data_IF_359000720823
#
_entry.id   IF_359000720823
#
_cell.length_a   1.000
_cell.length_b   1.000
_cell.length_c   1.000
_cell.angle_alpha   90.00
_cell.angle_beta   90.00
_cell.angle_gamma   90.00
#
_symmetry.space_group_name_H-M   'P 1'
#
loop_
_entity.id
_entity.type
_entity.pdbx_description
1 polymer ?
#
# COMPACT_ATOMS: atom_id res chain seq x y z
N UNK A 1 22.91 -12.76 10.12
CA UNK A 1 22.08 -13.02 11.32
C UNK A 1 21.72 -11.74 12.20
N UNK A 2 21.79 -11.04 11.77
CA UNK A 2 21.59 -9.81 12.55
C UNK A 2 21.48 -8.61 11.02
N UNK A 3 20.04 -8.37 11.45
CA UNK A 3 19.25 -7.29 10.55
C UNK A 3 18.07 -7.37 10.51
N UNK A 4 17.28 -8.29 11.40
CA UNK A 4 15.72 -8.48 11.37
C UNK A 4 14.91 -8.09 12.80
N UNK A 5 15.60 -6.82 13.08
CA UNK A 5 15.49 -6.22 14.45
C UNK A 5 14.89 -4.96 14.45
N UNK A 6 15.04 -4.47 14.00
CA UNK A 6 14.17 -3.12 13.49
C UNK A 6 12.66 -2.68 12.54
N UNK A 7 12.41 -4.10 11.78
CA UNK A 7 11.09 -3.97 11.52
C UNK A 7 9.92 -3.90 12.46
N UNK A 8 10.24 -4.52 13.69
CA UNK A 8 8.80 -4.60 14.88
C UNK A 8 8.50 -3.26 15.63
N UNK A 9 9.37 -2.57 15.79
CA UNK A 9 9.14 -1.46 16.28
C UNK A 9 8.03 -0.07 15.77
N UNK A 10 8.27 -0.64 14.41
CA UNK A 10 7.63 0.87 13.15
C UNK A 10 6.18 -0.26 12.49
N UNK A 11 6.79 -1.37 12.80
CA UNK A 11 5.25 -2.22 12.29
C UNK A 11 3.86 -2.15 13.95
N UNK A 12 4.26 -2.17 14.77
CA UNK A 12 3.60 -2.31 15.64
C UNK A 12 2.89 -0.62 16.24
N UNK A 13 3.59 0.12 15.46
CA UNK A 13 3.21 1.30 15.57
C UNK A 13 2.45 2.05 14.54
N UNK A 14 2.24 1.46 13.41
CA UNK A 14 1.23 1.52 12.37
C UNK A 14 -0.24 1.33 12.77
N UNK A 15 -0.20 0.43 13.91
CA UNK A 15 -1.42 0.35 14.40
C UNK A 15 -2.74 1.39 14.95
N UNK A 16 -2.42 2.66 15.30
CA UNK A 16 -3.13 3.42 15.87
C UNK A 16 -4.21 4.18 15.04
N UNK A 17 -4.01 4.03 13.53
CA UNK A 17 -4.99 4.50 12.55
C UNK A 17 -5.30 3.11 11.49
N UNK A 18 -6.66 3.26 11.66
CA UNK A 18 -7.19 1.88 11.09
C UNK A 18 -7.20 1.84 9.49
N UNK A 19 -7.19 3.25 8.77
CA UNK A 19 -6.85 3.22 7.59
C UNK A 19 -5.09 2.19 7.32
N UNK A 20 -3.95 2.93 7.78
CA UNK A 20 -2.96 2.55 7.88
C UNK A 20 -3.01 1.02 8.50
N UNK A 21 -3.86 0.18 9.05
CA UNK A 21 -3.97 -1.11 9.12
C UNK A 21 -4.67 -1.54 8.51
N UNK A 22 -5.39 -1.31 7.41
CA UNK A 22 -6.15 -1.92 6.02
C UNK A 22 -5.14 -1.39 4.83
N UNK A 23 -4.59 -0.45 4.71
CA UNK A 23 -3.42 -0.44 3.90
C UNK A 23 -2.57 -1.81 4.05
N UNK A 24 -1.93 -1.84 5.34
CA UNK A 24 -0.60 -2.68 5.77
C UNK A 24 -1.27 -4.09 5.31
N UNK A 25 -2.88 -4.51 6.00
CA UNK A 25 -3.18 -5.75 5.84
C UNK A 25 -3.45 -5.87 3.86
N UNK A 26 -3.57 -4.83 2.95
CA UNK A 26 -3.88 -5.00 2.08
C UNK A 26 -2.11 -5.20 1.12
N UNK A 27 -1.27 -4.35 1.37
CA UNK A 27 0.25 -5.14 0.97
C UNK A 27 0.68 -6.20 1.86
N UNK A 28 0.12 -6.49 2.63
CA UNK A 28 0.50 -8.17 2.97
C UNK A 28 -0.73 -9.67 1.87
N UNK A 29 -1.66 -9.23 2.08
CA UNK A 29 -2.27 -9.92 0.74
C UNK A 29 -1.57 -10.05 -0.34
N UNK A 30 -1.47 -8.98 -1.22
CA UNK A 30 -0.38 -8.79 -2.37
C UNK A 30 0.77 -9.47 -2.62
N UNK A 31 1.59 -9.22 -1.37
CA UNK A 31 3.11 -9.23 -1.30
C UNK A 31 2.89 -11.66 -1.58
N UNK A 32 2.02 -11.89 -0.89
CA UNK A 32 2.25 -12.97 -0.71
C UNK A 32 1.66 -14.06 -1.20
N UNK A 33 0.84 -13.57 -2.71
CA UNK A 33 0.43 -14.10 -3.66
C UNK A 33 0.00 -13.46 -5.37
N UNK A 34 0.76 -14.20 -5.94
CA UNK A 34 0.90 -13.63 -7.52
C UNK A 34 -0.82 -13.66 -7.85
N UNK A 35 -1.43 -14.40 -7.54
CA UNK A 35 -2.87 -14.36 -7.84
C UNK A 35 -3.54 -12.83 -7.21
N UNK A 36 -3.33 -12.62 -6.21
CA UNK A 36 -4.16 -11.29 -5.44
C UNK A 36 -3.62 -10.24 -5.94
N UNK A 37 -2.18 -10.15 -6.97
CA UNK A 37 -1.73 -9.08 -7.53
C UNK A 37 -2.73 -8.92 -9.29
N UNK A 38 -2.87 -10.39 -9.41
CA UNK A 38 -3.57 -10.28 -10.80
C UNK A 38 -5.40 -9.91 -10.86
N UNK A 39 -5.66 -10.30 -9.78
CA UNK A 39 -7.23 -9.76 -9.45
C UNK A 39 -7.39 -8.74 -9.17
N UNK A 40 -6.35 -8.10 -8.10
CA UNK A 40 -6.27 -6.70 -7.98
C UNK A 40 -5.98 -5.65 -9.09
N UNK A 41 -5.65 -6.05 -9.90
CA UNK A 41 -4.93 -5.11 -10.92
C UNK A 41 -6.11 -5.12 -12.34
N UNK A 42 -6.91 -6.27 -12.24
CA UNK A 42 -8.34 -6.96 -12.93
C UNK A 42 -9.72 -6.19 -13.09
N UNK A 43 -9.98 -6.32 -11.55
CA UNK A 43 -10.64 -5.43 -10.71
C UNK A 43 -10.68 -4.30 -10.60
N UNK A 44 -9.52 -3.16 -11.22
CA UNK A 44 -9.71 -1.92 -10.87
C UNK A 44 -9.85 -1.86 -9.66
N UNK A 45 -8.81 -2.38 -8.49
CA UNK A 45 -9.03 -2.29 -7.22
C UNK A 45 -8.23 -0.65 -6.62
N UNK A 46 -7.08 -0.33 -7.40
CA UNK A 46 -6.14 0.38 -7.14
C UNK A 46 -6.95 1.75 -7.07
N UNK A 47 -7.71 1.52 -8.38
CA UNK A 47 -8.80 2.98 -8.79
C UNK A 47 -9.70 3.25 -7.71
N UNK A 48 -10.52 2.21 -7.25
CA UNK A 48 -11.47 2.39 -6.21
C UNK A 48 -11.05 2.87 -4.92
N UNK A 49 -9.62 1.97 -4.28
CA UNK A 49 -8.75 2.35 -3.68
C UNK A 49 -8.38 4.00 -3.41
N UNK A 50 -7.60 4.65 -4.33
CA UNK A 50 -7.85 5.79 -4.79
C UNK A 50 -8.98 6.62 -4.60
N UNK A 51 -9.77 6.45 -5.25
CA UNK A 51 -11.19 7.12 -4.98
C UNK A 51 -12.07 6.87 -3.27
N UNK A 52 -11.55 6.11 -2.88
CA UNK A 52 -11.83 5.76 -0.99
C UNK A 52 -10.71 6.35 -0.65
N UNK A 53 -9.53 6.69 -0.72
CA UNK A 53 -8.38 7.27 -0.07
C UNK A 53 -8.83 9.21 0.00
N UNK A 54 -8.92 9.48 -1.37
CA UNK A 54 -9.72 11.28 -1.54
C UNK A 54 -10.78 11.50 -0.74
N UNK A 55 -11.83 10.65 -0.25
CA UNK A 55 -12.99 10.41 0.80
C UNK A 55 -12.46 10.75 1.85
N UNK A 56 -11.22 9.68 2.44
CA UNK A 56 -11.23 9.93 3.86
C UNK A 56 -10.50 11.61 4.36
N UNK A 57 -11.38 11.59 5.66
CA UNK A 57 -10.87 12.98 6.35
C UNK A 57 -9.49 12.97 6.05
N UNK A 58 -8.83 14.84 6.18
CA UNK A 58 -7.58 14.72 6.45
C UNK A 58 -6.82 14.87 7.44
N UNK A 59 -7.61 14.66 8.61
CA UNK A 59 -7.24 14.58 10.26
C UNK A 59 -7.05 12.73 10.50
N UNK A 60 -7.43 11.78 9.45
CA UNK A 60 -7.25 10.41 9.15
C UNK A 60 -5.94 10.00 8.58
N UNK A 61 -5.03 11.07 7.40
CA UNK A 61 -4.01 10.87 6.90
C UNK A 61 -3.21 11.29 7.21
N UNK A 62 -2.71 10.76 8.52
CA UNK A 62 -1.25 10.43 8.75
C UNK A 62 -0.24 10.43 8.56
N UNK A 63 1.34 10.46 9.12
CA UNK A 63 2.49 10.05 8.27
C UNK A 63 2.08 7.81 8.46
N UNK A 64 1.59 7.64 9.54
CA UNK A 64 1.68 5.91 9.70
C UNK A 64 0.58 5.38 8.16
N UNK A 65 -0.27 6.55 7.43
CA UNK A 65 -0.77 5.99 6.68
C UNK A 65 -0.17 5.91 5.27
N UNK A 66 0.91 7.29 5.12
CA UNK A 66 1.73 7.80 4.17
C UNK A 66 2.83 6.34 4.38
N UNK A 67 3.29 6.17 5.10
CA UNK A 67 4.28 4.65 5.38
C UNK A 67 3.77 3.65 4.93
N UNK A 68 2.57 3.57 5.33
CA UNK A 68 1.90 1.97 4.75
C UNK A 68 1.66 2.42 3.05
N UNK A 69 1.55 2.94 3.14
CA UNK A 69 1.15 3.10 1.35
C UNK A 69 2.66 3.05 0.62
N UNK A 70 3.41 3.82 0.81
CA UNK A 70 5.20 3.36 0.75
C UNK A 70 5.75 2.08 0.96
N UNK A 71 5.22 1.62 2.02
CA UNK A 71 5.96 0.08 2.01
C UNK A 71 4.44 -0.91 1.11
N UNK A 72 3.25 -0.54 0.94
CA UNK A 72 2.63 -1.10 0.06
C UNK A 72 3.23 -1.24 -1.21
N UNK A 73 3.47 -0.14 -2.04
CA UNK A 73 4.41 0.18 -3.25
C UNK A 73 5.86 -0.57 -3.60
N UNK A 74 6.67 -0.53 -2.58
CA UNK A 74 7.84 -1.47 -2.21
C UNK A 74 7.53 -2.80 -2.48
N UNK A 75 6.90 -3.37 -1.74
CA UNK A 75 6.79 -4.58 -1.47
C UNK A 75 5.80 -5.45 -2.97
N UNK A 76 5.11 -4.23 -3.41
CA UNK A 76 4.94 -5.18 -4.92
C UNK A 76 5.56 -4.83 -6.29
N UNK A 77 6.60 -4.07 -6.05
CA UNK A 77 7.51 -3.58 -6.89
C UNK A 77 8.40 -4.82 -7.49
N UNK A 78 7.73 -5.58 -8.31
CA UNK A 78 8.38 -6.54 -9.08
C UNK A 78 9.59 -6.51 -10.28
N UNK A 79 10.89 -6.20 -9.16
CA UNK A 79 12.11 -6.13 -9.71
C UNK A 79 12.77 -6.80 -10.86
N UNK A 80 11.93 -7.93 -10.94
CA UNK A 80 12.05 -8.89 -12.30
C UNK A 80 11.37 -8.69 -13.46
N UNK A 81 9.91 -7.97 -13.30
CA UNK A 81 9.07 -7.63 -14.22
C UNK A 81 9.50 -5.93 -14.94
N UNK A 82 10.11 -5.86 -15.96
CA UNK A 82 10.42 -3.84 -16.40
C UNK A 82 9.21 -3.44 -16.61
N UNK A 83 8.22 -3.83 -16.60
CA UNK A 83 6.69 -2.99 -15.91
C UNK A 83 5.51 -3.63 -15.39
N UNK A 84 5.69 -3.51 -13.90
CA UNK A 84 5.22 -3.95 -13.27
C UNK A 84 3.29 -3.58 -13.54
N UNK A 85 2.35 -3.65 -14.30
CA UNK A 85 1.24 -2.85 -14.37
C UNK A 85 0.51 -2.46 -13.10
N UNK A 86 0.67 -3.74 -11.93
CA UNK A 86 -0.10 -2.74 -10.46
C UNK A 86 1.30 -1.48 -10.22
N UNK A 87 1.99 -1.70 -9.75
CA UNK A 87 2.76 -0.75 -9.67
C UNK A 87 2.33 0.94 -10.66
N UNK A 88 2.84 0.42 -11.64
CA UNK A 88 1.64 1.87 -12.55
C UNK A 88 0.33 2.14 -12.45
N UNK A 89 -0.32 1.25 -11.67
CA UNK A 89 -1.85 1.67 -11.15
C UNK A 89 -1.34 1.90 -9.77
N UNK A 90 -0.84 1.67 -9.03
CA UNK A 90 -0.39 2.73 -7.57
C UNK A 90 0.26 4.08 -7.84
N UNK A 91 0.64 4.44 -8.70
CA UNK A 91 1.45 5.57 -9.32
C UNK A 91 0.67 6.23 -9.67
N UNK A 92 -0.65 5.83 -10.61
CA UNK A 92 -1.53 6.94 -11.03
C UNK A 92 -2.90 6.84 -9.98
N UNK A 93 -3.55 5.87 -9.19
CA UNK A 93 -4.07 6.17 -8.72
C UNK A 93 -4.27 6.61 -7.26
N UNK A 94 -3.38 6.30 -6.81
CA UNK A 94 -3.08 6.34 -5.45
C UNK A 94 -2.21 7.52 -4.80
N UNK A 95 -0.93 7.59 -5.44
CA UNK A 95 0.30 8.06 -4.97
C UNK A 95 0.03 9.51 -5.94
N UNK A 96 -0.45 9.27 -6.86
CA UNK A 96 -0.82 11.20 -7.79
C UNK A 96 -1.46 12.12 -7.39
N UNK A 97 -2.93 11.12 -6.52
CA UNK A 97 -3.81 12.12 -5.97
C UNK A 97 -4.59 11.74 -5.13
N UNK A 98 -3.61 11.76 -3.64
CA UNK A 98 -3.40 12.38 -2.42
C UNK A 98 -3.53 14.00 -2.32
N UNK A 99 -5.38 13.94 -2.34
CA UNK A 99 -5.63 15.81 -1.48
C UNK A 99 -5.28 15.99 -0.55
N UNK A 100 -3.71 16.09 -0.18
CA UNK A 100 -3.21 16.23 0.88
C UNK A 100 -3.87 17.92 1.49
#
# INVERSE_FOLDING_TARGET
LITKTVSSSMELKLEHNQLAAFITMLRYMLKEKPVNKDVFVRNHCAATLGVLMQKVPRDLMDVNVLMSVQYLVEDCDDHLTVKSTLLQHFYHYILFDFSL
#
